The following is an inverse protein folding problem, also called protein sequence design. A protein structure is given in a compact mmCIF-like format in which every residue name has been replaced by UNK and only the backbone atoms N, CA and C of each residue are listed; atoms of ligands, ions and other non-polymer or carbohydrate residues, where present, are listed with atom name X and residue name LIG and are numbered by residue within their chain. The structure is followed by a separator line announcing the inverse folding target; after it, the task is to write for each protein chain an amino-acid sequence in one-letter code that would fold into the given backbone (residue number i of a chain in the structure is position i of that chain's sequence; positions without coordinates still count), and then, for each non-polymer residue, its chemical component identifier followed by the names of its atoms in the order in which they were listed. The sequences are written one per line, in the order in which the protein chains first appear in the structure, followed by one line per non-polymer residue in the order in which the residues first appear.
data_IF_653917819665
#
_entry.id   IF_653917819665
#
_cell.length_a   1.000
_cell.length_b   1.000
_cell.length_c   1.000
_cell.angle_alpha   90.00
_cell.angle_beta   90.00
_cell.angle_gamma   90.00
#
_symmetry.space_group_name_H-M   'P 1'
#
loop_
_entity.id
_entity.type
_entity.pdbx_description
1 polymer ?
#
# COMPACT_ATOMS: atom_id res chain seq x y z
N UNK A 1 2.05 -21.30 12.12
CA UNK A 1 1.84 -20.42 11.27
C UNK A 1 0.64 -20.84 10.06
N UNK A 2 -0.07 -20.78 10.30
CA UNK A 2 -1.03 -21.45 8.70
C UNK A 2 -1.15 -20.88 7.77
N UNK A 3 -1.49 -21.46 6.71
CA UNK A 3 -1.84 -20.57 5.52
C UNK A 3 -3.38 -20.72 5.24
N UNK A 4 -3.92 -19.79 5.22
CA UNK A 4 -5.65 -19.78 4.91
C UNK A 4 -6.25 -19.08 3.53
N UNK A 5 -5.32 -18.98 2.75
CA UNK A 5 -5.68 -18.65 1.10
C UNK A 5 -4.29 -18.85 0.52
N UNK A 6 -4.52 -19.19 -0.87
CA UNK A 6 -3.42 -19.68 -1.92
C UNK A 6 -3.83 -20.04 -2.84
N UNK A 7 -3.13 -19.08 -4.13
CA UNK A 7 -3.99 -19.48 -5.47
C UNK A 7 -2.45 -19.19 -6.28
N UNK A 8 -2.92 -20.36 -7.34
CA UNK A 8 -1.63 -20.38 -8.42
C UNK A 8 -2.05 -19.65 -9.80
N UNK A 9 -1.32 -19.16 -10.15
CA UNK A 9 -1.32 -18.85 -11.56
C UNK A 9 -0.39 -16.95 -12.05
N UNK A 10 -0.96 -16.37 -12.71
CA UNK A 10 -0.03 -14.94 -12.59
C UNK A 10 -0.95 -13.89 -11.81
N UNK A 11 -0.36 -14.20 -10.29
CA UNK A 11 -1.40 -13.60 -9.59
C UNK A 11 -0.76 -12.72 -8.27
N UNK A 12 -1.17 -12.01 -7.90
CA UNK A 12 -0.46 -10.79 -6.76
C UNK A 12 -1.31 -10.84 -5.56
N UNK A 13 -0.78 -11.14 -4.59
CA UNK A 13 -1.61 -10.26 -3.22
C UNK A 13 -1.05 -9.17 -2.95
N UNK A 14 -1.82 -8.18 -2.96
CA UNK A 14 -1.53 -6.57 -3.25
C UNK A 14 -1.94 -5.64 -2.20
N UNK A 15 -2.91 -5.81 -1.20
CA UNK A 15 -3.58 -5.07 -0.52
C UNK A 15 -4.01 -6.37 0.76
N UNK A 16 -3.97 -6.06 1.72
CA UNK A 16 -4.55 -6.68 2.89
C UNK A 16 -5.11 -5.32 3.85
N UNK A 17 -6.31 -5.27 4.41
CA UNK A 17 -6.78 -4.91 5.39
C UNK A 17 -7.86 -5.35 6.27
N UNK A 18 -7.94 -4.92 7.38
CA UNK A 18 -9.18 -5.34 8.25
C UNK A 18 -10.02 -4.16 8.34
N UNK A 19 -11.43 -4.66 8.33
CA UNK A 19 -12.70 -3.94 7.99
C UNK A 19 -13.67 -4.38 8.85
N UNK A 20 -14.36 -4.00 9.74
CA UNK A 20 -15.31 -4.48 10.09
C UNK A 20 -14.78 -6.21 11.10
N UNK A 21 -15.68 -6.93 11.16
CA UNK A 21 -15.38 -8.58 11.34
C UNK A 21 -15.29 -9.37 10.15
N UNK A 22 -14.06 -8.77 9.04
CA UNK A 22 -13.23 -9.17 8.23
C UNK A 22 -12.11 -8.70 7.67
N UNK A 23 -11.53 -9.44 6.93
CA UNK A 23 -10.29 -9.28 6.65
C UNK A 23 -10.29 -9.18 5.21
N UNK A 24 -10.16 -7.99 4.06
CA UNK A 24 -10.10 -7.97 2.48
C UNK A 24 -9.01 -7.54 1.82
N UNK A 25 -9.11 -8.70 1.08
CA UNK A 25 -7.88 -9.04 0.33
C UNK A 25 -7.67 -8.78 -1.12
N UNK A 26 -6.94 -8.00 -1.60
CA UNK A 26 -7.16 -7.36 -3.38
C UNK A 26 -5.97 -8.13 -3.80
N UNK A 27 -6.72 -8.96 -4.84
CA UNK A 27 -5.89 -10.64 -5.46
C UNK A 27 -6.00 -9.72 -7.09
N UNK A 28 -4.84 -9.80 -7.69
CA UNK A 28 -4.52 -9.00 -9.69
C UNK A 28 -4.81 -10.33 -9.97
N UNK A 29 -5.30 -10.34 -11.13
CA UNK A 29 -6.05 -10.09 -11.29
C UNK A 29 -7.43 -9.97 -11.19
N UNK A 30 -7.70 -11.31 -10.07
CA UNK A 30 -8.98 -11.69 -9.91
C UNK A 30 -9.57 -11.28 -9.26
N UNK A 31 -9.78 -10.01 -8.26
CA UNK A 31 -10.59 -8.89 -7.98
C UNK A 31 -10.60 -8.91 -6.02
N UNK A 32 -11.52 -8.53 -5.61
CA UNK A 32 -11.27 -8.53 -4.33
C UNK A 32 -12.36 -9.70 -3.09
N UNK A 33 -11.63 -9.87 -2.31
CA UNK A 33 -12.10 -11.05 -1.01
C UNK A 33 -11.96 -10.99 0.20
N UNK A 34 -13.09 -10.69 0.79
CA UNK A 34 -13.44 -11.06 2.29
C UNK A 34 -13.06 -12.56 3.19
N UNK A 35 -12.87 -12.32 4.14
CA UNK A 35 -12.67 -13.64 5.10
C UNK A 35 -13.03 -13.05 6.57
N UNK A 36 -13.97 -14.04 6.85
CA UNK A 36 -14.80 -13.88 8.24
C UNK A 36 -14.39 -14.81 9.28
N UNK A 37 -12.67 -14.92 9.11
CA UNK A 37 -12.58 -16.17 10.15
C UNK A 37 -12.29 -17.41 9.81
N UNK A 38 -13.49 -17.36 8.96
CA UNK A 38 -13.45 -19.63 8.25
C UNK A 38 -13.47 -19.33 6.97
N UNK A 39 -13.64 -18.69 6.23
CA UNK A 39 -14.28 -18.56 4.75
C UNK A 39 -13.67 -17.32 4.14
N UNK A 40 -13.15 -17.59 3.08
CA UNK A 40 -13.11 -16.21 1.79
C UNK A 40 -14.10 -16.36 0.75
N UNK A 41 -14.66 -15.12 0.87
CA UNK A 41 -16.27 -15.08 -0.60
C UNK A 41 -15.19 -13.88 -1.29
N UNK A 42 -15.75 -14.01 -2.39
CA UNK A 42 -15.31 -13.21 -3.29
C UNK A 42 -16.47 -12.01 -3.43
N UNK A 43 -16.04 -11.06 -3.26
CA UNK A 43 -16.82 -9.59 -3.21
C UNK A 43 -16.83 -8.80 -3.93
N UNK A 44 -15.48 -8.36 -5.11
CA UNK A 44 -15.87 -8.02 -6.45
C UNK A 44 -15.26 -9.04 -7.47
N UNK A 45 -15.72 -8.75 -7.81
CA UNK A 45 -15.28 -9.27 -9.73
C UNK A 45 -14.86 -8.30 -11.12
N UNK A 46 -13.89 -7.86 -11.15
CA UNK A 46 -13.26 -7.09 -11.91
C UNK A 46 -13.78 -7.11 -13.49
N UNK A 47 -14.43 -6.43 -13.95
CA UNK A 47 -15.08 -6.18 -15.38
C UNK A 47 -14.17 -6.10 -16.53
N UNK A 48 -12.77 -5.95 -16.07
CA UNK A 48 -12.08 -5.48 -17.14
C UNK A 48 -10.96 -5.98 -16.71
N UNK A 49 -10.09 -6.63 -17.65
CA UNK A 49 -8.76 -6.76 -17.53
C UNK A 49 -7.61 -6.27 -16.97
N UNK A 50 -6.84 -6.97 -16.09
CA UNK A 50 -5.50 -6.24 -15.28
C UNK A 50 -5.92 -5.51 -14.44
N UNK A 51 -7.75 -5.85 -13.58
CA UNK A 51 -7.59 -5.52 -12.08
C UNK A 51 -6.02 -5.37 -11.33
N UNK A 52 -6.08 -4.31 -10.69
CA UNK A 52 -4.79 -4.44 -9.46
C UNK A 52 -5.53 -3.38 -8.41
N UNK A 53 -5.61 -3.99 -7.27
CA UNK A 53 -5.65 -2.85 -6.25
C UNK A 53 -4.32 -3.06 -5.06
N UNK A 54 -3.79 -1.27 -4.52
CA UNK A 54 -2.79 -0.99 -3.90
C UNK A 54 -2.91 -0.20 -2.92
N UNK A 55 -3.87 0.36 -2.91
CA UNK A 55 -4.42 0.89 -1.82
C UNK A 55 -5.41 1.09 -0.89
N UNK A 56 -5.56 1.35 0.32
CA UNK A 56 -7.31 1.43 0.73
C UNK A 56 -7.14 2.29 1.97
N UNK A 57 -8.53 2.47 2.55
CA UNK A 57 -8.84 3.36 3.92
C UNK A 57 -9.82 3.41 3.93
N UNK A 58 -10.07 3.18 5.52
CA UNK A 58 -11.18 3.11 6.15
C UNK A 58 -11.85 4.67 6.60
N UNK A 59 -13.40 5.32 5.94
CA UNK A 59 -13.40 6.35 5.79
C UNK A 59 -15.27 6.93 6.14
N UNK A 60 -15.56 7.50 6.93
CA UNK A 60 -16.98 7.28 7.39
C UNK A 60 -17.82 5.77 7.34
N UNK A 61 -17.19 4.71 7.74
CA UNK A 61 -17.33 3.23 8.18
C UNK A 61 -17.57 2.27 7.05
N UNK A 62 -17.09 2.60 5.76
CA UNK A 62 -16.53 2.08 5.07
C UNK A 62 -15.83 2.07 4.58
N UNK A 63 -15.22 0.70 3.73
CA UNK A 63 -13.64 0.56 3.22
C UNK A 63 -14.04 1.02 1.71
N UNK A 64 -12.78 1.86 1.71
CA UNK A 64 -12.36 2.47 0.01
C UNK A 64 -11.31 1.53 -0.26
N UNK A 65 -11.31 1.45 -1.36
CA UNK A 65 -9.80 0.74 -2.33
C UNK A 65 -9.76 1.08 -3.49
N UNK A 66 -8.19 2.08 -3.55
CA UNK A 66 -7.63 2.26 -4.81
C UNK A 66 -6.97 1.46 -5.53
N UNK A 67 -7.52 1.50 -6.86
CA UNK A 67 -7.39 0.54 -8.12
C UNK A 67 -7.42 0.87 -9.46
N UNK A 68 -7.02 -0.03 -9.89
CA UNK A 68 -6.92 0.11 -11.67
C UNK A 68 -7.10 -1.28 -12.63
N UNK A 69 -7.74 -1.16 -13.93
CA UNK A 69 -7.57 -1.86 -14.81
C UNK A 69 -6.53 -1.19 -15.75
N UNK A 70 -6.44 -2.12 -16.74
CA UNK A 70 -5.60 -1.26 -18.33
C UNK A 70 -6.22 -0.65 -18.84
N UNK A 71 -7.08 -0.22 -18.23
CA UNK A 71 -8.17 1.42 -18.72
C UNK A 71 -8.63 2.59 -17.97
N UNK A 72 -9.27 1.71 -16.60
CA UNK A 72 -9.41 3.20 -15.84
C UNK A 72 -8.46 3.22 -13.91
N UNK A 73 -8.36 4.02 -14.04
CA UNK A 73 -8.32 3.64 -12.54
C UNK A 73 -9.39 3.80 -11.70
N UNK A 74 -9.79 2.81 -10.49
CA UNK A 74 -10.73 3.23 -9.47
C UNK A 74 -10.58 3.17 -7.99
N UNK A 75 -11.79 3.76 -7.93
CA UNK A 75 -12.06 4.03 -6.40
C UNK A 75 -13.18 3.04 -5.86
N UNK A 76 -12.81 2.08 -4.74
CA UNK A 76 -13.97 0.88 -4.85
C UNK A 76 -14.41 1.20 -3.61
N UNK A 77 -15.63 1.24 -3.22
CA UNK A 77 -16.24 1.58 -1.88
C UNK A 77 -17.06 0.45 -1.37
N UNK A 78 -16.49 -0.47 -0.41
CA UNK A 78 -16.83 -1.54 0.41
C UNK A 78 -17.97 -1.47 1.67
N UNK A 79 -18.95 -1.46 1.70
CA UNK A 79 -20.04 -1.18 2.89
C UNK A 79 -20.25 -2.11 3.73
N UNK A 80 -19.55 -3.38 3.85
CA UNK A 80 -19.81 -4.45 4.79
C UNK A 80 -20.46 -5.78 3.64
N UNK A 81 -21.74 -5.16 2.63
CA UNK A 81 -22.02 -6.06 2.32
C UNK A 81 -21.83 -6.18 0.90
N UNK A 82 -21.92 -4.87 -0.20
CA UNK A 82 -21.62 -4.89 -1.76
C UNK A 82 -20.15 -4.30 -1.47
N UNK A 83 -19.88 -4.15 -2.99
CA UNK A 83 -18.60 -3.42 -3.53
C UNK A 83 -19.49 -2.26 -4.67
N UNK A 84 -19.02 -1.52 -4.44
CA UNK A 84 -19.26 -0.41 -5.67
C UNK A 84 -18.15 0.69 -6.81
N UNK A 85 -18.03 1.13 -7.60
CA UNK A 85 -17.36 1.41 -8.00
C UNK A 85 -17.62 2.96 -7.55
N UNK A 86 -17.29 4.11 -6.95
CA UNK A 86 -17.38 5.14 -6.66
C UNK A 86 -16.58 6.09 -7.51
N UNK A 87 -15.49 6.12 -8.02
CA UNK A 87 -14.82 6.51 -8.88
C UNK A 87 -14.28 5.95 -10.37
N UNK A 88 -14.06 6.26 -11.06
CA UNK A 88 -13.59 5.81 -12.57
C UNK A 88 -13.65 6.61 -13.68
N UNK A 89 -11.77 6.18 -13.62
CA UNK A 89 -11.52 7.49 -14.66
C UNK A 89 -10.36 7.04 -15.56
N UNK A 90 -10.16 7.60 -16.65
CA UNK A 90 -9.51 6.69 -18.04
C UNK A 90 -8.01 6.81 -17.56
N UNK A 91 -7.11 6.11 -18.34
CA UNK A 91 -6.06 5.99 -18.28
C UNK A 91 -5.64 4.89 -16.74
N UNK A 92 -5.45 3.45 -17.07
CA UNK A 92 -5.34 2.82 -16.28
C UNK A 92 -4.12 1.54 -16.50
N UNK A 93 -3.05 2.00 -15.59
CA UNK A 93 -2.02 0.92 -14.89
C UNK A 93 -1.03 0.63 -14.00
N UNK A 94 -0.43 0.11 -13.69
CA UNK A 94 0.74 -0.26 -12.44
C UNK A 94 1.65 0.90 -12.63
N UNK A 95 2.37 1.11 -11.46
CA UNK A 95 3.66 2.38 -11.98
C UNK A 95 3.78 3.98 -12.38
N UNK A 96 2.70 4.49 -11.45
CA UNK A 96 2.72 5.76 -11.92
C UNK A 96 1.69 6.46 -13.13
N UNK A 97 1.50 4.63 -13.96
CA UNK A 97 0.44 4.72 -15.13
C UNK A 97 -0.86 5.41 -15.26
N UNK A 98 -1.94 5.38 -13.99
CA UNK A 98 -2.76 5.21 -13.65
C UNK A 98 -4.02 5.01 -12.55
N UNK A 99 -3.32 3.95 -12.36
CA UNK A 99 -4.06 3.38 -10.55
C UNK A 99 -4.30 4.45 -10.04
N UNK A 100 -5.06 3.78 -8.31
CA UNK A 100 -4.96 4.99 -7.34
C UNK A 100 -4.05 4.27 -6.32
N UNK A 101 -3.40 4.31 -6.64
CA UNK A 101 -1.66 3.85 -5.39
C UNK A 101 -1.56 4.49 -4.16
N UNK A 102 -2.65 5.73 -3.58
CA UNK A 102 -2.60 6.29 -2.53
C UNK A 102 -4.13 6.17 -2.02
N UNK A 103 -4.55 6.19 -0.86
CA UNK A 103 -5.96 6.70 0.12
C UNK A 103 -5.47 7.13 1.04
N UNK A 104 -5.76 8.12 1.12
CA UNK A 104 -5.82 8.56 3.05
C UNK A 104 -7.07 8.91 3.34
N UNK A 105 -7.62 9.30 4.84
CA UNK A 105 -8.97 10.07 5.41
C UNK A 105 -7.65 11.00 5.94
N UNK A 106 -8.26 11.87 6.20
CA UNK A 106 -7.69 13.42 7.37
C UNK A 106 -8.82 14.58 7.02
N UNK A 107 -8.96 15.26 7.85
CA UNK A 107 -9.61 16.45 8.05
C UNK A 107 -11.13 16.25 7.66
N UNK A 108 -11.73 15.03 7.75
CA UNK A 108 -13.02 14.70 7.35
C UNK A 108 -13.04 14.55 6.02
N UNK A 109 -12.25 14.24 5.20
CA UNK A 109 -12.13 14.33 3.83
C UNK A 109 -11.97 12.67 3.21
N UNK A 110 -11.89 12.41 2.71
CA UNK A 110 -10.49 10.85 1.85
C UNK A 110 -10.07 11.29 0.41
N UNK A 111 -9.15 11.44 0.26
CA UNK A 111 -8.13 11.44 -0.67
C UNK A 111 -7.40 10.51 -1.73
N UNK A 112 -7.59 10.61 -2.32
CA UNK A 112 -6.88 9.33 -3.99
C UNK A 112 -5.90 9.80 -4.35
N UNK A 113 -4.89 8.96 -4.65
CA UNK A 113 -3.27 9.67 -5.55
C UNK A 113 -3.08 8.65 -6.63
N UNK A 114 -3.45 9.33 -8.02
CA UNK A 114 -3.15 8.71 -9.22
C UNK A 114 -2.17 9.50 -9.60
N UNK A 115 -1.47 9.00 -10.38
CA UNK A 115 -0.26 9.34 -11.81
C UNK A 115 0.09 10.71 -10.88
N UNK A 116 -0.30 11.87 -11.71
CA UNK A 116 0.19 13.20 -11.04
C UNK A 116 -1.06 14.28 -10.06
N UNK A 117 -2.34 13.32 -9.90
CA UNK A 117 -2.99 13.79 -9.39
C UNK A 117 -3.99 13.74 -8.40
N UNK A 118 -4.76 14.92 -7.84
CA UNK A 118 -5.02 14.29 -6.58
C UNK A 118 -6.08 14.67 -6.14
N UNK A 119 -6.97 13.68 -5.55
CA UNK A 119 -8.29 13.74 -5.83
C UNK A 119 -9.06 13.52 -4.48
N UNK A 120 -10.05 14.13 -4.63
CA UNK A 120 -10.95 14.51 -3.01
C UNK A 120 -12.35 14.12 -3.00
N UNK A 121 -12.58 13.93 -1.73
CA UNK A 121 -14.24 13.87 -1.25
C UNK A 121 -14.69 14.18 0.04
N UNK A 122 -16.03 14.74 -0.34
CA UNK A 122 -16.15 15.06 1.68
C UNK A 122 -17.31 13.78 1.96
N UNK A 123 -18.03 13.19 0.81
CA UNK A 123 -19.09 12.24 1.17
C UNK A 123 -18.34 10.75 1.11
N UNK A 124 -17.87 10.53 0.24
CA UNK A 124 -17.27 9.33 -0.23
C UNK A 124 -17.40 8.80 -1.87
N UNK A 125 -19.01 9.77 -2.39
CA UNK A 125 -19.04 9.20 -3.60
C UNK A 125 -19.25 10.45 -4.51
N UNK A 126 -18.95 11.92 -4.22
CA UNK A 126 -18.78 13.10 -4.70
C UNK A 126 -17.28 13.10 -4.74
N UNK A 127 -16.61 13.01 -6.22
CA UNK A 127 -15.14 12.85 -6.73
C UNK A 127 -14.72 14.40 -6.97
N UNK A 128 -13.85 14.70 -6.76
CA UNK A 128 -13.05 16.34 -7.38
C UNK A 128 -11.84 16.09 -7.65
N UNK A 129 -11.25 16.50 -8.65
CA UNK A 129 -9.68 16.97 -8.81
C UNK A 129 -8.88 17.84 -7.69
N UNK A 130 -8.80 17.63 -6.89
CA UNK A 130 -7.78 18.99 -5.74
C UNK A 130 -6.94 19.26 -6.44
N UNK A 131 -5.89 19.03 -6.88
CA UNK A 131 -4.47 18.98 -7.09
C UNK A 131 -3.80 18.48 -8.58
N UNK A 132 -3.00 19.19 -9.57
CA UNK A 132 -2.09 18.60 -10.21
C UNK A 132 -0.82 18.81 -9.90
N UNK A 133 0.15 17.77 -10.12
CA UNK A 133 1.37 18.75 -10.30
C UNK A 133 1.97 18.36 -11.79
N UNK A 134 3.21 18.82 -11.72
CA UNK A 134 3.98 18.90 -13.54
C UNK A 134 4.70 17.76 -13.61
N UNK A 135 5.28 16.63 -12.97
CA UNK A 135 5.95 15.78 -13.55
C UNK A 135 5.37 14.81 -13.57
N UNK A 136 5.83 13.66 -14.56
CA UNK A 136 5.50 12.87 -14.78
C UNK A 136 5.47 11.58 -13.77
N UNK A 137 5.19 11.63 -12.84
CA UNK A 137 5.41 10.79 -11.41
C UNK A 137 4.06 10.84 -10.89
N UNK A 138 4.05 9.21 -10.41
CA UNK A 138 2.62 9.07 -9.53
C UNK A 138 2.83 9.10 -7.93
N UNK A 139 1.79 9.32 -7.23
CA UNK A 139 1.02 9.69 -5.98
C UNK A 139 1.41 8.28 -5.57
N UNK A 140 2.59 8.41 -4.23
CA UNK A 140 2.28 6.59 -4.04
C UNK A 140 1.61 6.53 -2.51
N UNK A 141 2.36 7.68 -1.99
CA UNK A 141 1.64 7.96 -0.27
C UNK A 141 1.13 9.56 -0.43
N UNK A 142 0.19 9.51 0.47
CA UNK A 142 -0.87 10.45 0.88
C UNK A 142 -0.98 10.48 2.80
N UNK A 143 0.00 11.75 3.51
CA UNK A 143 -0.41 11.92 4.66
C UNK A 143 -0.49 13.21 5.12
N UNK A 144 -0.90 13.33 6.40
CA UNK A 144 -1.19 14.27 6.92
C UNK A 144 -0.51 14.93 8.13
N UNK A 145 0.05 15.90 8.02
CA UNK A 145 0.37 16.30 9.38
C UNK A 145 0.26 17.69 9.84
N UNK A 146 -0.01 18.11 11.24
CA UNK A 146 -0.57 19.88 10.75
C UNK A 146 -1.97 20.17 10.50
N UNK A 147 -2.56 19.28 10.21
CA UNK A 147 -3.56 20.01 9.22
C UNK A 147 -3.55 20.31 7.89
N UNK A 148 -2.28 19.29 7.54
CA UNK A 148 -1.48 19.89 5.90
C UNK A 148 -1.77 18.53 5.09
N UNK A 149 -1.75 18.31 3.97
CA UNK A 149 -1.67 17.08 3.35
C UNK A 149 -0.29 16.96 2.65
N UNK A 150 0.11 15.71 2.63
CA UNK A 150 1.55 15.94 2.02
C UNK A 150 1.50 14.57 0.82
N UNK A 151 1.75 14.85 -0.07
CA UNK A 151 1.78 14.19 -1.35
C UNK A 151 3.21 13.72 -1.24
N UNK A 152 3.57 12.26 -1.34
CA UNK A 152 5.22 12.04 -2.57
C UNK A 152 5.20 11.38 -3.26
N UNK A 153 5.64 11.66 -4.48
CA UNK A 153 5.84 11.13 -5.72
C UNK A 153 6.76 10.11 -5.64
N UNK A 154 5.99 9.13 -6.31
CA UNK A 154 6.63 7.34 -6.77
C UNK A 154 6.97 7.32 -8.19
N UNK A 155 6.96 7.01 -8.59
CA UNK A 155 7.14 5.94 -9.96
C UNK A 155 6.77 7.20 -11.27
N UNK A 156 8.25 7.15 -12.33
CA UNK A 156 9.53 6.17 -12.71
C UNK A 156 10.07 6.68 -11.21
N UNK A 157 10.48 5.32 -11.21
CA UNK A 157 12.06 5.49 -10.41
C UNK A 157 13.11 6.79 -10.68
N UNK A 158 13.03 7.04 -10.89
CA UNK A 158 14.35 8.93 -11.53
C UNK A 158 14.16 9.69 -10.42
N UNK A 159 15.51 10.32 -10.01
CA UNK A 159 15.38 11.73 -9.19
C UNK A 159 15.63 12.97 -10.17
N UNK A 160 14.74 13.29 -8.98
CA UNK A 160 14.24 13.96 -8.01
C UNK A 160 13.31 13.31 -7.86
N UNK A 161 12.71 12.93 -6.50
CA UNK A 161 11.34 12.73 -6.20
C UNK A 161 11.19 14.10 -5.41
N UNK A 162 9.80 14.69 -5.38
CA UNK A 162 9.08 15.48 -4.30
C UNK A 162 8.20 15.42 -3.71
N UNK A 163 8.38 16.03 -2.52
CA UNK A 163 7.14 16.15 -1.59
C UNK A 163 6.57 17.38 -1.87
N UNK A 164 4.89 17.01 -1.98
CA UNK A 164 4.41 18.05 -1.95
C UNK A 164 3.48 18.45 -0.82
N UNK A 165 3.42 19.76 0.11
CA UNK A 165 2.31 20.32 0.97
C UNK A 165 1.29 21.14 0.84
N UNK A 166 0.04 20.37 0.84
CA UNK A 166 -1.10 21.12 0.49
C UNK A 166 -1.85 21.75 2.25
N UNK A 167 -1.90 23.04 1.67
CA UNK A 167 -2.62 23.67 2.94
C UNK A 167 -3.34 24.83 2.61
N UNK A 168 -4.48 24.88 2.64
CA UNK A 168 -5.77 25.66 1.93
C UNK A 168 -5.28 25.73 0.31
N UNK A 169 -5.17 26.91 -0.03
CA UNK A 169 -4.20 27.46 -1.35
C UNK A 169 -2.60 27.37 -1.34
N UNK A 170 -2.11 27.38 0.27
CA UNK A 170 -0.57 27.22 0.28
C UNK A 170 -0.31 25.94 -0.58
N UNK A 171 0.82 25.93 -1.49
CA UNK A 171 1.25 24.81 -1.71
C UNK A 171 2.78 24.96 -1.54
N UNK A 172 3.39 24.14 -0.78
CA UNK A 172 5.41 24.20 -0.97
C UNK A 172 5.65 22.39 -0.97
N UNK A 173 7.01 22.65 -1.83
CA UNK A 173 7.57 21.81 -2.37
C UNK A 173 9.09 21.53 -1.70
N UNK A 174 9.61 20.08 -1.42
CA UNK A 174 10.56 19.66 -0.85
C UNK A 174 11.09 18.42 -2.10
N UNK A 175 12.75 18.65 -2.47
CA UNK A 175 12.90 18.03 -3.62
C UNK A 175 14.04 17.53 -3.26
N UNK A 176 14.07 15.99 -3.22
CA UNK A 176 14.77 15.30 -2.80
C UNK A 176 15.78 14.36 -4.08
N UNK A 177 17.16 15.11 -4.25
CA UNK A 177 17.89 15.06 -5.73
C UNK A 177 18.40 13.68 -5.56
N UNK A 178 18.40 12.90 -4.44
CA UNK A 178 19.16 11.31 -4.52
C UNK A 178 17.64 10.42 -4.67
N UNK A 179 16.98 10.34 -4.54
CA UNK A 179 15.21 9.55 -4.52
C UNK A 179 14.59 9.74 -5.91
N UNK A 180 15.10 8.24 -6.10
CA UNK A 180 14.34 7.92 -7.08
C UNK A 180 12.44 7.87 -7.43
N UNK A 181 12.12 7.32 -6.19
CA UNK A 181 10.90 7.91 -6.09
C UNK A 181 10.48 7.02 -4.41
N UNK A 182 9.56 7.59 -3.74
CA UNK A 182 8.71 6.93 -2.86
C UNK A 182 7.62 5.86 -2.95
N UNK A 183 8.19 5.14 -1.92
CA UNK A 183 7.21 3.87 -2.18
C UNK A 183 6.03 3.45 -0.68
N UNK A 184 5.00 3.49 -0.74
CA UNK A 184 4.75 3.26 0.76
C UNK A 184 2.75 3.81 0.58
N UNK A 185 1.60 2.42 -0.26
CA UNK A 185 0.81 2.32 -0.86
C UNK A 185 -0.12 1.98 0.41
N UNK A 186 0.55 2.33 1.70
CA UNK A 186 -0.36 1.91 3.20
C UNK A 186 -0.59 3.63 3.62
N UNK A 187 -1.94 3.48 3.52
CA UNK A 187 -2.76 5.29 4.37
C UNK A 187 -2.19 5.96 4.83
N UNK A 188 -1.85 7.59 4.95
CA UNK A 188 -1.39 8.24 6.58
C UNK A 188 -2.07 7.81 7.38
N UNK A 189 -2.70 7.45 7.90
CA UNK A 189 -3.59 7.26 8.88
C UNK A 189 -3.01 5.91 9.91
N UNK A 190 -2.23 5.04 8.71
CA UNK A 190 -1.39 3.65 9.33
C UNK A 190 -0.08 3.72 9.11
N UNK A 191 0.58 4.24 8.41
CA UNK A 191 1.90 4.82 8.03
C UNK A 191 2.59 6.00 8.51
N UNK A 192 2.04 6.34 9.84
CA UNK A 192 2.03 7.54 10.77
C UNK A 192 2.49 7.04 12.22
N UNK A 193 3.73 7.21 13.08
CA UNK A 193 4.26 6.81 14.12
C UNK A 193 4.73 7.88 14.98
N UNK A 194 3.97 7.95 16.01
CA UNK A 194 4.55 8.83 17.22
C UNK A 194 4.16 10.41 16.19
N UNK A 195 3.14 11.11 15.67
CA UNK A 195 3.44 12.06 14.56
C UNK A 195 4.28 12.57 13.65
N UNK A 196 5.21 11.42 13.21
CA UNK A 196 6.03 11.43 12.23
C UNK A 196 5.36 10.27 10.74
N UNK A 197 5.08 10.76 9.74
CA UNK A 197 5.07 9.89 8.44
C UNK A 197 5.88 8.85 8.17
N UNK A 198 5.53 7.62 7.71
CA UNK A 198 6.70 6.68 7.98
C UNK A 198 6.56 6.05 6.72
N UNK A 199 7.83 6.38 5.86
CA UNK A 199 8.03 6.26 4.50
C UNK A 199 8.82 5.26 3.57
N UNK A 200 9.06 5.05 2.39
CA UNK A 200 10.14 4.01 2.05
C UNK A 200 10.44 4.50 1.01
N UNK A 201 11.55 3.89 0.06
CA UNK A 201 11.94 4.33 -0.90
C UNK A 201 12.07 2.87 -1.57
N UNK A 202 12.03 2.87 -3.16
CA UNK A 202 12.61 1.71 -3.99
C UNK A 202 13.81 0.79 -3.81
N UNK A 203 14.99 1.88 -2.57
CA UNK A 203 16.08 0.80 -2.09
C UNK A 203 15.68 0.36 -0.98
N UNK A 204 14.55 -0.02 -0.85
CA UNK A 204 14.25 -0.27 0.73
C UNK A 204 14.09 0.17 1.95
N UNK A 205 14.81 1.34 1.45
CA UNK A 205 14.75 2.44 2.90
C UNK A 205 13.72 2.79 3.86
N UNK A 206 13.89 2.81 4.68
CA UNK A 206 12.48 3.49 5.90
C UNK A 206 13.00 4.65 6.23
N UNK A 207 12.36 6.13 6.44
CA UNK A 207 12.51 6.74 6.85
C UNK A 207 11.01 7.54 7.64
N UNK A 208 11.47 8.19 8.98
CA UNK A 208 10.39 9.17 9.82
C UNK A 208 10.28 10.56 8.27
N UNK A 209 9.35 10.79 8.34
CA UNK A 209 9.21 12.17 7.68
C UNK A 209 8.54 13.43 8.51
N UNK A 210 9.16 14.38 8.83
CA UNK A 210 8.09 15.38 9.04
C UNK A 210 8.60 16.87 8.74
N UNK A 211 7.56 17.85 8.78
CA UNK A 211 7.87 18.79 7.90
C UNK A 211 8.80 19.03 6.97
N UNK A 212 9.59 18.11 5.77
CA UNK A 212 10.22 17.88 4.72
C UNK A 212 11.36 17.21 4.93
N UNK A 213 11.55 17.25 6.69
CA UNK A 213 12.60 16.14 6.94
C UNK A 213 12.55 15.06 6.17
N UNK A 214 13.98 14.41 6.38
CA UNK A 214 13.83 12.47 6.28
C UNK A 214 14.81 12.18 7.37
N UNK A 215 14.40 11.76 8.14
CA UNK A 215 15.57 10.11 8.76
C UNK A 215 15.23 9.37 8.32
N UNK A 216 16.79 8.40 8.09
CA UNK A 216 16.51 7.08 7.90
C UNK A 216 16.51 6.62 9.24
N UNK A 217 15.28 5.46 9.36
CA UNK A 217 15.07 5.15 10.45
C UNK A 217 15.42 3.34 10.57
N UNK A 218 15.18 3.08 9.21
CA UNK A 218 15.80 1.45 9.16
C UNK A 218 16.08 1.25 7.16
N UNK A 219 16.75 0.14 6.84
CA UNK A 219 17.18 -0.01 5.36
C UNK A 219 17.06 -1.52 5.17
N UNK A 220 16.58 -2.25 4.56
CA UNK A 220 16.58 -3.27 4.02
C UNK A 220 17.42 -3.55 2.34
N UNK A 221 18.11 -2.23 2.14
CA UNK A 221 18.97 -2.27 0.85
C UNK A 221 20.16 -3.40 0.63
N UNK A 222 20.56 -3.44 2.24
CA UNK A 222 22.05 -4.36 1.89
C UNK A 222 21.28 -6.13 1.98
N UNK A 223 19.76 -6.32 1.86
CA UNK A 223 19.49 -7.43 2.16
C UNK A 223 18.79 -7.83 0.97
N UNK A 224 18.68 -7.41 -0.40
CA UNK A 224 17.89 -7.92 -1.09
C UNK A 224 19.34 -7.52 -2.29
N UNK A 225 19.16 -8.71 -3.13
CA UNK A 225 20.09 -8.21 -3.88
C UNK A 225 19.91 -7.47 -6.04
N UNK A 226 18.17 -7.28 -5.23
CA UNK A 226 17.77 -7.24 -6.67
C UNK A 226 17.66 -5.37 -6.84
N UNK A 227 18.54 -4.43 -5.88
CA UNK A 227 18.83 -2.97 -5.56
C UNK A 227 17.27 -2.55 -6.56
N UNK A 228 16.94 -1.24 -6.04
CA UNK A 228 16.26 -0.52 -6.80
C UNK A 228 14.85 -0.83 -7.10
N UNK A 229 14.19 -1.96 -6.71
CA UNK A 229 12.68 -2.53 -6.25
C UNK A 229 12.64 -3.39 -5.42
N UNK A 230 12.71 -2.48 -4.27
CA UNK A 230 12.52 -3.46 -2.82
C UNK A 230 11.11 -2.58 -2.25
N UNK A 231 9.75 -3.63 -2.12
CA UNK A 231 8.34 -3.26 -1.50
C UNK A 231 8.58 -3.11 -0.38
N UNK A 232 8.96 -1.99 0.51
CA UNK A 232 8.41 -1.51 2.17
C UNK A 232 6.79 -1.35 2.38
N UNK A 233 5.81 -1.77 3.17
CA UNK A 233 4.58 -1.66 3.66
C UNK A 233 4.81 -1.14 5.29
N UNK A 234 5.32 0.10 5.80
CA UNK A 234 4.72 0.49 6.94
C UNK A 234 3.46 0.22 7.41
N UNK A 235 2.79 -0.38 8.56
CA UNK A 235 1.55 -0.53 9.23
C UNK A 235 1.82 -0.55 10.58
N UNK A 236 1.15 1.02 10.94
CA UNK A 236 1.19 1.16 12.34
C UNK A 236 0.20 0.10 13.19
N UNK A 237 0.48 -0.40 14.27
CA UNK A 237 -0.74 -1.41 14.86
C UNK A 237 -0.79 -1.72 16.32
N UNK A 238 -1.36 -0.80 17.32
CA UNK A 238 -1.64 0.13 18.41
C UNK A 238 0.00 0.74 18.53
N UNK A 239 0.94 0.96 19.47
CA UNK A 239 2.23 1.19 19.48
C UNK A 239 3.53 0.57 18.96
N UNK A 240 3.28 -0.54 18.30
CA UNK A 240 4.13 -1.14 17.30
C UNK A 240 4.12 -0.97 15.75
N UNK A 241 5.07 -0.50 15.20
CA UNK A 241 5.08 -0.04 13.76
C UNK A 241 6.02 -1.53 12.89
N UNK A 242 5.29 -1.83 12.06
CA UNK A 242 5.64 -3.05 11.40
C UNK A 242 6.14 -2.91 9.94
N UNK A 243 6.87 -3.14 9.39
CA UNK A 243 7.58 -2.84 8.42
C UNK A 243 7.40 -4.69 7.41
N UNK A 244 6.27 -4.88 6.71
CA UNK A 244 6.91 -5.99 5.39
C UNK A 244 7.58 -5.52 4.46
N UNK A 245 8.53 -6.77 4.20
CA UNK A 245 9.26 -6.17 2.68
C UNK A 245 9.47 -7.83 1.99
N UNK A 246 9.49 -7.29 0.54
CA UNK A 246 9.89 -8.41 -0.14
C UNK A 246 10.09 -7.46 -1.35
N UNK A 247 10.22 -8.08 -3.04
CA UNK A 247 10.74 -7.73 -4.12
C UNK A 247 9.69 -7.16 -4.74
N UNK A 248 9.96 -6.41 -5.42
CA UNK A 248 8.19 -5.36 -6.17
C UNK A 248 8.34 -6.44 -7.55
N UNK A 249 6.83 -5.74 -8.25
CA UNK A 249 6.57 -6.64 -9.50
C UNK A 249 7.73 -6.74 -10.41
N UNK A 250 7.82 -8.33 -10.81
CA UNK A 250 8.62 -8.75 -12.14
C UNK A 250 9.97 -9.40 -11.57
N UNK A 251 10.30 -9.06 -10.33
CA UNK A 251 11.61 -9.79 -9.68
C UNK A 251 11.64 -11.22 -9.00
N UNK A 252 13.00 -11.56 -9.45
CA UNK A 252 12.61 -12.81 -9.25
C UNK A 252 12.96 -14.01 -8.10
N UNK A 253 14.31 -12.32 -7.26
CA UNK A 253 14.44 -12.68 -6.06
C UNK A 253 13.36 -12.96 -5.20
N UNK A 254 13.26 -13.84 -4.28
CA UNK A 254 12.24 -14.06 -2.80
C UNK A 254 12.89 -14.00 -1.63
N UNK A 255 12.71 -13.01 -1.03
CA UNK A 255 12.84 -13.15 0.58
C UNK A 255 12.16 -11.78 0.77
N UNK A 256 11.17 -12.64 2.13
CA UNK A 256 10.18 -11.82 2.60
C UNK A 256 10.98 -11.34 3.74
N UNK A 257 10.80 -9.96 4.56
CA UNK A 257 11.00 -9.44 5.80
C UNK A 257 10.03 -9.15 6.81
N UNK A 258 9.76 -9.86 7.73
CA UNK A 258 8.86 -8.60 8.56
C UNK A 258 9.93 -8.64 9.95
N UNK A 259 9.42 -7.00 10.02
CA UNK A 259 10.18 -6.41 11.09
C UNK A 259 9.36 -5.28 12.07
N UNK A 260 9.45 -5.39 13.21
CA UNK A 260 8.90 -4.70 14.28
C UNK A 260 9.68 -3.45 14.71
N UNK A 261 9.24 -2.20 14.79
CA UNK A 261 9.70 -1.20 16.29
C UNK A 261 8.89 -1.30 17.05
N UNK A 262 9.66 -1.94 18.40
CA UNK A 262 8.55 -2.15 19.74
C UNK A 262 9.45 -1.45 20.63
N UNK A 263 9.43 -0.71 21.68
CA UNK A 263 9.51 -0.43 22.60
C UNK A 263 10.59 0.79 22.97
N UNK A 264 10.85 1.47 21.13
CA UNK A 264 11.92 1.85 20.90
C UNK A 264 13.39 1.44 19.95
N UNK A 265 13.47 0.10 19.69
CA UNK A 265 14.08 -1.04 18.80
C UNK A 265 13.95 -1.78 18.06
N UNK A 266 14.37 -2.15 16.82
CA UNK A 266 14.13 -2.85 15.48
C UNK A 266 14.47 -4.23 16.24
N UNK A 267 13.15 -5.13 15.74
CA UNK A 267 13.18 -6.65 15.92
C UNK A 267 12.98 -7.19 14.67
N UNK A 268 13.93 -8.53 14.12
CA UNK A 268 12.81 -9.05 12.88
C UNK A 268 12.96 -9.99 13.74
N UNK A 269 10.90 -9.91 13.17
CA UNK A 269 10.01 -11.22 13.86
C UNK A 269 9.67 -12.43 12.70
N UNK A 270 10.47 -12.34 11.65
CA UNK A 270 10.49 -13.42 10.58
C UNK A 270 10.68 -13.01 9.52
N UNK A 271 11.53 -14.41 8.51
CA UNK A 271 12.15 -14.33 7.34
C UNK A 271 11.38 -15.54 6.40
N UNK A 272 10.78 -14.97 5.19
CA UNK A 272 10.10 -16.19 4.44
C UNK A 272 11.01 -16.50 2.94
N UNK A 273 10.74 -17.57 2.88
CA UNK A 273 11.62 -17.70 0.80
C UNK A 273 9.80 -17.61 -0.04
N UNK A 274 9.20 -15.94 0.74
CA UNK A 274 8.11 -15.58 -0.13
C UNK A 274 8.33 -14.06 0.16
N UNK A 275 7.75 -13.30 -0.99
CA UNK A 275 7.70 -11.75 -0.48
C UNK A 275 6.70 -11.53 0.17
N UNK A 276 6.80 -10.47 1.26
CA UNK A 276 5.81 -9.90 2.05
C UNK A 276 5.21 -8.55 1.52
N UNK A 277 4.03 -8.52 0.52
CA UNK A 277 3.76 -7.57 -0.05
C UNK A 277 2.59 -6.30 1.09
N UNK A 278 2.08 -6.67 1.83
CA UNK A 278 1.65 -6.31 2.84
C UNK A 278 1.25 -7.33 4.30
N UNK A 279 0.89 -6.62 5.68
CA UNK A 279 0.88 -7.16 7.03
C UNK A 279 -0.55 -7.10 6.79
N UNK A 280 -1.36 -7.43 8.16
CA UNK A 280 -2.52 -6.75 8.62
C UNK A 280 -2.54 -7.85 10.03
N UNK A 281 -3.72 -7.03 11.08
CA UNK A 281 -4.11 -7.56 12.20
C UNK A 281 -5.27 -7.76 12.46
N UNK A 282 -6.12 -8.58 12.58
CA UNK A 282 -7.57 -9.09 12.71
C UNK A 282 -8.00 -10.06 13.29
N UNK A 283 -8.65 -9.53 14.68
CA UNK A 283 -8.88 -10.42 15.83
C UNK A 283 -7.46 -10.60 16.77
N UNK A 284 -7.18 -11.32 17.47
CA UNK A 284 -5.58 -12.16 18.17
C UNK A 284 -4.36 -12.72 16.87
N UNK A 285 -4.53 -12.15 15.76
CA UNK A 285 -3.95 -13.15 14.50
C UNK A 285 -3.28 -11.98 13.68
N UNK A 286 -1.75 -11.94 13.29
CA UNK A 286 -0.97 -11.51 12.51
C UNK A 286 -1.39 -11.93 10.98
N UNK A 287 -2.01 -11.66 9.96
CA UNK A 287 -2.00 -11.58 8.38
C UNK A 287 -0.82 -11.41 7.54
N UNK A 288 -0.01 -12.29 6.90
CA UNK A 288 0.73 -11.83 5.50
C UNK A 288 0.64 -11.71 4.23
N UNK A 289 0.09 -10.67 3.69
CA UNK A 289 -0.02 -11.20 2.57
C UNK A 289 1.43 -11.73 1.29
N UNK A 290 1.38 -12.17 0.92
CA UNK A 290 2.71 -13.01 0.59
C UNK A 290 2.75 -13.22 -1.38
N UNK A 291 3.81 -12.91 -1.75
CA UNK A 291 3.71 -13.70 -3.43
C UNK A 291 5.72 -14.09 -3.57
N UNK A 292 5.24 -15.27 -4.50
CA UNK A 292 6.36 -15.66 -4.91
C UNK A 292 6.56 -15.70 -6.89
N UNK A 293 7.54 -15.02 -7.43
CA UNK A 293 7.58 -15.25 -8.99
C UNK A 293 7.59 -16.47 -9.21
N UNK A 294 7.31 -16.81 -10.43
CA UNK A 294 6.83 -18.41 -11.09
C UNK A 294 8.23 -18.38 -11.02
N UNK A 295 8.89 -20.01 -11.12
CA UNK A 295 9.58 -20.53 -11.55
C UNK A 295 8.85 -22.00 -12.02
N UNK A 296 8.60 -21.97 -13.72
CA UNK A 296 9.75 -21.80 -14.57
C UNK A 296 9.07 -20.82 -15.46
N UNK A 297 8.25 -19.77 -15.53
CA UNK A 297 7.32 -19.29 -16.41
C UNK A 297 8.17 -17.61 -16.54
N UNK A 298 9.28 -17.80 -17.35
CA UNK A 298 9.86 -16.45 -17.67
C UNK A 298 9.18 -15.89 -18.92
N UNK A 299 7.25 -15.06 -17.74
CA UNK A 299 6.83 -14.21 -18.62
C UNK A 299 7.02 -13.01 -17.39
N UNK A 300 6.92 -11.77 -17.98
CA UNK A 300 7.03 -10.21 -17.68
C UNK A 300 5.52 -9.84 -16.63
N UNK A 301 5.05 -10.87 -16.01
CA UNK A 301 3.56 -10.86 -15.21
C UNK A 301 3.67 -11.49 -14.59
N UNK A 302 3.60 -11.10 -12.99
CA UNK A 302 3.22 -11.37 -11.55
C UNK A 302 3.37 -12.80 -11.40
N UNK A 303 4.78 -13.50 -10.53
CA UNK A 303 4.30 -13.80 -9.06
C UNK A 303 3.17 -15.38 -9.74
N UNK A 304 3.48 -16.28 -9.51
CA UNK A 304 2.93 -17.97 -10.16
C UNK A 304 2.22 -18.24 -8.84
N UNK A 305 2.44 -17.75 -7.24
CA UNK A 305 2.00 -17.92 -6.21
C UNK A 305 1.37 -16.92 -5.74
N UNK A 306 0.56 -16.84 -5.14
CA UNK A 306 -0.08 -15.62 -3.52
C UNK A 306 -0.69 -16.60 -2.46
N UNK A 307 -0.33 -15.99 -1.33
CA UNK A 307 -1.29 -16.74 -0.23
C UNK A 307 -1.11 -15.92 0.76
N UNK A 308 -2.11 -15.81 1.28
CA UNK A 308 -2.58 -15.77 3.27
C UNK A 308 -1.58 -16.40 4.13
N UNK A 309 -0.89 -16.02 5.18
CA UNK A 309 -0.41 -16.84 5.82
C UNK A 309 -0.77 -16.13 7.23
N UNK A 310 -1.72 -17.19 8.03
CA UNK A 310 -1.55 -16.46 9.73
C UNK A 310 -1.15 -16.92 10.51
N UNK A 311 -0.66 -16.11 11.19
CA UNK A 311 0.19 -16.78 12.96
C UNK A 311 -0.49 -15.88 14.17
N UNK A 312 -0.32 -16.52 15.61
CA UNK A 312 -0.90 -15.46 16.74
C UNK A 312 0.09 -14.29 16.71
N UNK A 313 -0.76 -13.08 17.07
CA UNK A 313 0.18 -12.10 17.45
C UNK A 313 0.34 -11.49 18.69
N UNK A 314 0.28 -12.81 19.55
CA UNK A 314 1.15 -12.79 20.76
C UNK A 314 2.03 -11.88 21.31
N UNK A 315 3.16 -11.45 20.48
CA UNK A 315 4.61 -10.99 20.50
C UNK A 315 4.29 -9.55 20.71
N UNK A 316 3.26 -9.01 20.03
CA UNK A 316 2.51 -7.68 20.13
C UNK A 316 2.07 -7.27 21.00
N UNK A 317 1.97 -7.81 22.48
CA UNK A 317 1.39 -7.68 23.47
C UNK A 317 0.19 -7.71 23.36
N UNK A 318 -0.68 -7.74 24.23
CA UNK A 318 -2.00 -7.89 24.59
C UNK A 318 -2.11 -6.31 24.31
N UNK A 319 -2.14 -6.08 22.89
CA UNK A 319 -3.56 -5.33 22.00
C UNK A 319 -4.88 -4.31 22.79
#
# INVERSE_FOLDING_TARGET
MERIFSMWGALEASVLVSYGDELVLGVYPAGLYAYNGSAWRRIYEPREPGFSAWSYEVFRDKLYVGAGTLRHGLVLEYDGERVREVLKVRDGAGGGGGLFEALTAAGGRLYAGRRNELWVTESGDEWRRAFTFKTGKGVYLIGEQGGAIYLFEGEPIRPPSRVYMLRGSEVRVGEYGGMGAFRSHTPGSRSSYRGQLVVADFDGRVYFFQGFKLWEAYSFASRYEVGGNIAVRPKKVGDVLLLAAGTGTGVVETHGELVAYIGGEWARLLTLPLNIHDVEVYGENLYLACNSPARPFKSCSNSAYCCVLKLPADFLGSL
#
